data_IF_451629526603
#
_entry.id   IF_451629526603
#
_cell.length_a   1.000
_cell.length_b   1.000
_cell.length_c   1.000
_cell.angle_alpha   90.00
_cell.angle_beta   90.00
_cell.angle_gamma   90.00
#
_symmetry.space_group_name_H-M   'P 1'
#
loop_
_entity.id
_entity.type
_entity.pdbx_description
1 polymer ?
#
# COMPACT_ATOMS: atom_id res chain seq x y z
N UNK A 1 -34.60 -6.94 -13.38
CA UNK A 1 -33.50 -6.78 -14.25
C UNK A 1 -32.51 -6.34 -12.82
N UNK A 2 -31.68 -7.13 -12.35
CA UNK A 2 -30.75 -6.80 -11.75
C UNK A 2 -29.25 -7.09 -12.22
N UNK A 3 -28.44 -6.05 -12.00
CA UNK A 3 -26.75 -6.13 -12.60
C UNK A 3 -26.43 -5.73 -11.25
N UNK A 4 -25.27 -7.07 -11.34
CA UNK A 4 -24.33 -6.20 -10.62
C UNK A 4 -22.47 -5.72 -11.18
N UNK A 5 -22.20 -5.31 -10.46
CA UNK A 5 -21.10 -4.56 -11.01
C UNK A 5 -19.95 -5.43 -12.30
N UNK A 6 -19.80 -6.92 -12.14
CA UNK A 6 -19.16 -7.40 -12.70
C UNK A 6 -19.58 -7.84 -14.22
N UNK A 7 -21.45 -7.61 -14.26
CA UNK A 7 -21.96 -7.60 -15.14
C UNK A 7 -22.11 -6.53 -16.07
N UNK A 8 -21.74 -5.53 -15.82
CA UNK A 8 -21.40 -4.29 -16.24
C UNK A 8 -20.07 -4.40 -17.18
N UNK A 9 -18.90 -5.12 -16.92
CA UNK A 9 -17.60 -5.11 -17.63
C UNK A 9 -17.72 -6.36 -18.64
N UNK A 10 -18.23 -7.05 -18.11
CA UNK A 10 -18.52 -8.42 -18.90
C UNK A 10 -19.62 -8.35 -20.37
N UNK A 11 -20.86 -7.09 -20.09
CA UNK A 11 -21.94 -6.95 -20.99
C UNK A 11 -21.06 -5.58 -21.96
N UNK A 12 -20.03 -5.16 -21.37
CA UNK A 12 -19.22 -4.11 -22.27
C UNK A 12 -18.45 -4.63 -22.94
N UNK A 13 -17.77 -5.52 -22.57
CA UNK A 13 -16.57 -6.49 -23.70
C UNK A 13 -17.40 -7.17 -24.58
N UNK A 14 -18.57 -7.90 -23.92
CA UNK A 14 -19.35 -9.09 -24.83
C UNK A 14 -19.94 -7.61 -26.23
N UNK A 15 -20.93 -6.74 -26.07
CA UNK A 15 -21.23 -6.11 -26.81
C UNK A 15 -20.33 -5.20 -27.76
N UNK A 16 -18.76 -4.98 -27.39
CA UNK A 16 -17.64 -4.68 -28.49
C UNK A 16 -17.45 -6.31 -29.02
N UNK A 17 -17.56 -7.00 -28.89
CA UNK A 17 -17.37 -8.43 -30.04
C UNK A 17 -18.40 -9.01 -30.34
N UNK A 18 -19.69 -8.07 -30.12
CA UNK A 18 -21.24 -8.49 -31.21
C UNK A 18 -21.06 -7.31 -32.12
N UNK A 19 -21.84 -8.20 -33.53
CA UNK A 19 -22.34 -7.82 -34.36
C UNK A 19 -22.62 -6.26 -33.97
N UNK A 20 -22.37 -4.93 -34.51
CA UNK A 20 -22.59 -3.67 -34.06
C UNK A 20 -21.61 -3.08 -33.05
N UNK A 21 -20.39 -3.59 -32.41
CA UNK A 21 -19.68 -3.11 -31.76
C UNK A 21 -18.73 -2.24 -32.75
N UNK A 22 -18.84 -2.40 -33.48
CA UNK A 22 -18.08 -1.23 -34.33
C UNK A 22 -18.44 0.34 -33.93
N UNK A 23 -19.66 0.47 -34.46
CA UNK A 23 -20.89 1.43 -34.00
C UNK A 23 -20.60 1.91 -32.44
N UNK A 24 -20.48 1.12 -31.76
CA UNK A 24 -20.24 0.88 -30.23
C UNK A 24 -18.78 1.84 -30.01
N UNK A 25 -17.96 1.67 -30.71
CA UNK A 25 -16.61 1.81 -30.76
C UNK A 25 -16.04 2.96 -30.88
N UNK A 26 -17.15 3.31 -32.59
CA UNK A 26 -16.84 4.56 -33.01
C UNK A 26 -17.52 5.65 -32.25
N UNK A 27 -18.85 5.23 -31.37
CA UNK A 27 -19.85 5.90 -30.78
C UNK A 27 -18.41 6.72 -29.31
N UNK A 28 -17.75 5.65 -28.92
CA UNK A 28 -17.14 5.69 -27.68
C UNK A 28 -15.92 6.46 -27.69
N UNK A 29 -15.43 6.50 -29.26
CA UNK A 29 -14.28 7.18 -29.79
C UNK A 29 -14.68 8.68 -29.99
N UNK A 30 -15.55 8.71 -30.75
CA UNK A 30 -15.96 10.08 -31.16
C UNK A 30 -16.22 11.32 -29.72
N UNK A 31 -16.47 9.96 -28.63
CA UNK A 31 -16.45 11.20 -27.45
C UNK A 31 -15.23 11.47 -26.74
N UNK A 32 -14.36 10.36 -26.57
CA UNK A 32 -12.76 10.63 -26.07
C UNK A 32 -12.13 10.06 -26.88
N UNK A 33 -11.37 11.31 -27.42
CA UNK A 33 -10.20 11.06 -28.08
C UNK A 33 -9.11 10.27 -27.12
N UNK A 34 -8.55 10.43 -26.14
CA UNK A 34 -7.49 9.44 -25.24
C UNK A 34 -8.86 9.02 -24.08
N UNK A 35 -7.59 8.10 -23.45
CA UNK A 35 -8.20 7.23 -22.17
C UNK A 35 -6.66 7.23 -21.69
N UNK A 36 -6.65 7.91 -20.45
CA UNK A 36 -5.65 7.57 -19.02
C UNK A 36 -6.15 6.78 -17.80
N UNK A 37 -5.89 5.52 -17.68
CA UNK A 37 -5.70 4.48 -16.93
C UNK A 37 -4.81 4.03 -16.21
N UNK A 38 -5.14 4.93 -14.63
CA UNK A 38 -4.42 4.86 -13.52
C UNK A 38 -4.51 3.66 -12.75
N UNK A 39 -3.66 3.07 -11.57
CA UNK A 39 -3.77 2.31 -10.83
C UNK A 39 -3.62 0.85 -12.04
N UNK A 40 -2.92 0.87 -12.97
CA UNK A 40 -3.47 -0.09 -14.01
C UNK A 40 -2.70 -1.65 -13.57
N UNK A 41 -1.59 -1.93 -12.50
CA UNK A 41 -1.63 -3.06 -12.09
C UNK A 41 -3.05 -3.79 -10.99
N UNK A 42 -4.00 -3.17 -10.97
CA UNK A 42 -4.93 -3.51 -9.99
C UNK A 42 -6.19 -4.01 -11.26
N UNK A 43 -5.59 -3.67 -12.29
CA UNK A 43 -6.86 -4.20 -13.55
C UNK A 43 -6.83 -5.95 -13.88
N UNK A 44 -7.83 -6.53 -14.40
CA UNK A 44 -8.23 -7.66 -14.83
C UNK A 44 -7.99 -7.68 -16.28
N UNK A 45 -8.26 -8.89 -16.61
CA UNK A 45 -7.91 -9.45 -18.30
C UNK A 45 -8.81 -8.74 -19.25
N UNK A 46 -10.38 -8.64 -18.39
CA UNK A 46 -11.50 -7.97 -18.89
C UNK A 46 -11.70 -6.57 -19.34
N UNK A 47 -11.28 -6.14 -18.44
CA UNK A 47 -11.02 -4.39 -18.78
C UNK A 47 -9.81 -3.96 -19.35
N UNK A 48 -8.53 -4.49 -19.19
CA UNK A 48 -7.68 -4.96 -20.24
C UNK A 48 -8.11 -4.54 -21.56
N UNK A 49 -8.63 -5.44 -22.40
CA UNK A 49 -9.26 -6.02 -23.20
C UNK A 49 -10.25 -4.98 -24.00
N UNK A 50 -11.28 -4.39 -23.03
CA UNK A 50 -12.07 -3.18 -23.20
C UNK A 50 -11.49 -2.31 -23.41
N UNK A 51 -9.94 -1.80 -22.37
CA UNK A 51 -9.26 -0.61 -23.23
C UNK A 51 -8.74 -0.80 -24.61
N UNK A 52 -7.95 -2.22 -24.25
CA UNK A 52 -7.72 -2.14 -26.25
C UNK A 52 -8.30 -2.02 -26.86
N UNK A 53 -9.49 -2.87 -27.44
CA UNK A 53 -10.50 -2.67 -28.24
C UNK A 53 -11.42 -1.38 -28.46
N UNK A 54 -11.08 -0.39 -27.49
CA UNK A 54 -11.52 1.43 -27.67
C UNK A 54 -10.13 1.69 -27.64
N UNK A 55 -9.00 1.82 -27.19
CA UNK A 55 -8.13 3.01 -27.80
C UNK A 55 -6.57 2.44 -28.07
N UNK A 56 -6.49 1.16 -28.70
CA UNK A 56 -5.63 0.99 -28.85
C UNK A 56 -4.92 0.92 -30.82
N UNK A 57 -5.93 1.59 -31.09
CA UNK A 57 -5.85 1.90 -32.58
C UNK A 57 -4.70 3.48 -32.30
N UNK A 58 -3.86 3.22 -33.58
CA UNK A 58 -2.45 4.23 -33.88
C UNK A 58 -3.55 5.82 -34.01
N UNK A 59 -4.95 5.83 -34.24
CA UNK A 59 -5.52 7.27 -34.27
C UNK A 59 -5.79 7.39 -32.66
N UNK A 60 -5.73 7.22 -31.90
CA UNK A 60 -5.57 7.15 -30.24
C UNK A 60 -4.63 7.05 -29.41
N UNK A 61 -4.72 7.47 -28.47
CA UNK A 61 -4.06 7.48 -27.13
C UNK A 61 -4.89 6.86 -25.98
N UNK A 62 -3.62 6.00 -25.71
CA UNK A 62 -4.33 4.82 -24.08
C UNK A 62 -2.82 4.62 -23.51
N UNK A 63 -3.04 5.79 -22.09
CA UNK A 63 -1.93 5.71 -21.04
C UNK A 63 -2.29 5.00 -19.91
N UNK A 64 -1.29 3.63 -20.18
CA UNK A 64 -1.33 2.64 -18.69
C UNK A 64 -0.79 2.92 -17.70
N UNK A 65 -1.37 3.71 -16.81
CA UNK A 65 -0.17 4.36 -15.58
C UNK A 65 -0.79 3.49 -14.36
N UNK A 66 0.15 2.88 -13.95
CA UNK A 66 0.65 1.80 -12.53
C UNK A 66 1.75 1.36 -12.07
N UNK A 67 1.71 0.80 -11.05
CA UNK A 67 3.07 0.58 -10.46
C UNK A 67 2.64 -1.48 -10.46
N UNK A 68 3.30 -1.93 -10.95
CA UNK A 68 3.60 -3.65 -10.48
C UNK A 68 3.97 -4.03 -9.34
N UNK A 69 5.26 -3.31 -8.14
CA UNK A 69 5.41 -3.73 -7.22
C UNK A 69 4.09 -3.38 -6.33
N UNK A 70 3.21 -2.53 -6.15
CA UNK A 70 2.24 -2.13 -5.59
C UNK A 70 0.74 -3.20 -5.73
N UNK A 71 1.16 -4.08 -6.76
CA UNK A 71 -0.18 -4.83 -7.21
C UNK A 71 -0.47 -5.92 -6.06
N UNK A 72 -1.51 -5.71 -4.87
CA UNK A 72 -2.20 -6.04 -3.82
C UNK A 72 -3.57 -6.57 -3.74
N UNK A 73 -3.95 -6.13 -4.88
CA UNK A 73 -5.36 -6.24 -4.92
C UNK A 73 -6.31 -7.76 -5.68
N UNK A 74 -5.79 -8.84 -5.24
CA UNK A 74 -5.21 -10.07 -6.26
C UNK A 74 -6.89 -10.74 -5.75
N UNK A 75 -7.24 -10.72 -4.48
CA UNK A 75 -8.35 -10.84 -4.14
C UNK A 75 -9.60 -10.13 -4.67
N UNK A 76 -9.56 -9.38 -5.30
CA UNK A 76 -10.67 -8.83 -6.27
C UNK A 76 -10.25 -9.22 -7.87
N UNK A 77 -9.79 -10.04 -8.16
CA UNK A 77 -9.59 -10.47 -9.59
C UNK A 77 -8.20 -9.68 -10.38
N UNK A 78 -8.07 -8.53 -9.76
CA UNK A 78 -6.78 -8.18 -10.05
C UNK A 78 -5.44 -9.10 -10.14
N UNK A 79 -5.09 -9.38 -12.05
CA UNK A 79 -4.23 -9.80 -12.29
C UNK A 79 -2.87 -9.09 -12.76
N UNK A 80 -1.69 -9.19 -11.61
CA UNK A 80 -0.49 -8.92 -12.03
C UNK A 80 0.09 -9.60 -13.33
N UNK A 81 -0.53 -10.37 -14.18
CA UNK A 81 0.16 -11.21 -15.30
C UNK A 81 -1.17 -10.30 -16.04
N UNK A 82 -1.89 -10.03 -16.34
CA UNK A 82 -2.51 -9.28 -16.95
C UNK A 82 -2.01 -7.83 -17.37
N UNK A 83 -1.13 -7.25 -16.36
CA UNK A 83 -0.39 -6.11 -16.30
C UNK A 83 0.81 -6.20 -17.08
N UNK A 84 1.99 -7.35 -16.71
CA UNK A 84 3.25 -7.68 -17.63
C UNK A 84 2.17 -8.05 -18.65
N UNK A 85 1.54 -8.97 -19.31
CA UNK A 85 0.99 -9.12 -20.85
C UNK A 85 0.58 -7.55 -21.20
N UNK A 86 -0.17 -7.05 -21.11
CA UNK A 86 0.06 -5.85 -21.36
C UNK A 86 1.11 -5.00 -21.50
N UNK A 87 1.96 -5.10 -20.91
CA UNK A 87 3.26 -4.29 -20.83
C UNK A 87 4.21 -5.08 -22.04
N UNK A 88 3.92 -6.16 -22.13
CA UNK A 88 4.67 -6.98 -23.31
C UNK A 88 4.24 -5.92 -24.67
N UNK A 89 2.93 -5.77 -24.87
CA UNK A 89 2.05 -5.47 -26.03
C UNK A 89 2.61 -3.86 -26.26
N UNK A 90 3.01 -2.65 -25.15
CA UNK A 90 2.96 -1.38 -25.27
C UNK A 90 4.21 -1.19 -26.08
N UNK A 91 4.21 -0.14 -26.94
CA UNK A 91 5.38 0.09 -28.06
C UNK A 91 6.68 1.16 -27.27
N UNK A 92 5.69 1.84 -26.34
CA UNK A 92 6.37 2.66 -25.44
C UNK A 92 6.40 2.47 -23.36
N UNK A 93 7.50 2.63 -23.23
CA UNK A 93 7.19 2.32 -22.11
C UNK A 93 7.93 3.85 -20.87
N UNK A 94 7.72 4.44 -19.96
CA UNK A 94 7.88 5.29 -19.07
C UNK A 94 8.44 4.88 -17.32
N UNK A 95 9.30 5.35 -16.90
CA UNK A 95 9.15 5.07 -15.52
C UNK A 95 9.98 7.12 -14.95
N UNK A 96 8.55 7.25 -13.88
CA UNK A 96 8.69 8.34 -13.32
C UNK A 96 10.26 7.66 -12.04
N UNK A 97 11.09 8.47 -12.29
CA UNK A 97 12.06 7.76 -11.66
C UNK A 97 12.47 8.98 -9.96
N UNK A 98 11.49 9.97 -9.98
CA UNK A 98 11.50 11.08 -8.82
C UNK A 98 10.74 10.83 -8.34
N UNK A 99 11.10 10.81 -6.55
CA UNK A 99 9.83 10.58 -5.29
C UNK A 99 9.92 12.24 -5.32
N UNK A 100 8.57 13.24 -5.65
CA UNK A 100 8.45 14.12 -4.74
C UNK A 100 7.38 13.94 -3.45
N UNK A 101 7.42 12.90 -2.74
CA UNK A 101 6.20 12.49 -1.68
C UNK A 101 7.10 12.18 -0.24
N UNK A 102 8.56 11.31 -0.30
CA UNK A 102 8.78 11.33 0.88
C UNK A 102 10.37 11.67 0.90
N UNK A 103 10.59 11.90 2.47
CA UNK A 103 11.76 12.03 2.59
C UNK A 103 13.26 11.77 1.98
N UNK A 104 14.55 12.23 1.56
CA UNK A 104 15.82 11.89 1.18
C UNK A 104 15.78 10.65 1.74
N UNK A 105 15.71 10.88 2.87
CA UNK A 105 16.56 9.82 3.99
C UNK A 105 15.95 8.58 4.27
N UNK A 106 14.34 8.90 4.28
CA UNK A 106 13.24 7.53 4.07
C UNK A 106 13.62 6.79 2.60
N UNK A 107 13.53 7.72 1.28
CA UNK A 107 13.73 6.95 -0.03
C UNK A 107 15.17 6.46 -0.12
N UNK A 108 16.23 6.53 0.56
CA UNK A 108 17.72 6.16 0.39
C UNK A 108 17.42 4.51 1.50
N UNK A 109 16.76 4.82 2.71
CA UNK A 109 16.82 3.36 3.47
C UNK A 109 16.14 2.81 2.81
N UNK A 110 14.51 2.71 1.95
CA UNK A 110 13.71 1.82 1.10
C UNK A 110 14.76 1.19 -0.09
N UNK A 111 15.09 1.94 -0.83
CA UNK A 111 16.19 1.90 -2.19
C UNK A 111 16.49 0.74 -1.59
N UNK A 112 17.89 0.80 -0.26
CA UNK A 112 18.75 0.21 0.10
C UNK A 112 18.01 -1.35 0.25
N UNK A 113 16.86 -1.43 0.88
CA UNK A 113 16.19 -2.44 1.22
C UNK A 113 16.06 -4.10 0.05
N UNK A 114 15.11 -2.99 -1.20
CA UNK A 114 14.63 -3.66 -2.17
C UNK A 114 16.16 -3.91 -3.19
N UNK A 115 17.13 -3.05 -3.39
CA UNK A 115 18.53 -3.50 -3.98
C UNK A 115 18.92 -4.25 -3.39
N UNK A 116 19.44 -5.14 -2.28
CA UNK A 116 20.12 -5.77 -1.64
C UNK A 116 19.99 -7.56 -2.38
N UNK A 117 18.91 -7.66 -3.18
CA UNK A 117 18.27 -9.02 -3.92
C UNK A 117 18.00 -8.52 -5.35
N UNK A 118 18.74 -9.14 -6.55
CA UNK A 118 18.12 -9.34 -7.58
C UNK A 118 17.16 -9.45 -7.78
N UNK A 119 16.44 -10.11 -7.10
CA UNK A 119 15.11 -10.34 -7.87
C UNK A 119 13.83 -10.20 -6.34
N UNK A 120 13.77 -8.63 -6.34
CA UNK A 120 13.21 -8.36 -4.83
C UNK A 120 11.37 -8.73 -4.64
N UNK A 121 11.01 -8.53 -6.14
CA UNK A 121 9.41 -9.25 -6.10
C UNK A 121 9.30 -10.55 -6.64
N UNK A 122 10.67 -11.23 -7.07
CA UNK A 122 10.78 -13.05 -7.20
C UNK A 122 10.40 -12.96 -8.91
N UNK A 123 9.61 -12.09 -9.13
CA UNK A 123 9.88 -12.09 -10.79
C UNK A 123 10.17 -10.95 -11.67
N UNK A 124 10.75 -11.54 -12.60
CA UNK A 124 12.23 -10.89 -12.79
C UNK A 124 10.99 -9.61 -13.54
N UNK A 125 10.25 -10.20 -14.61
CA UNK A 125 9.22 -8.70 -15.04
C UNK A 125 9.37 -7.57 -14.02
N UNK A 126 9.36 -7.94 -13.09
CA UNK A 126 8.70 -6.79 -11.88
C UNK A 126 10.11 -6.51 -11.14
N UNK A 127 10.63 -5.74 -12.00
CA UNK A 127 12.38 -5.09 -11.48
C UNK A 127 11.85 -4.13 -10.83
N UNK A 128 13.02 -4.04 -9.48
CA UNK A 128 12.90 -2.76 -8.64
C UNK A 128 14.09 -1.84 -9.32
N UNK A 129 13.50 -0.91 -9.76
CA UNK A 129 14.59 0.43 -10.09
C UNK A 129 14.45 1.80 -9.12
N UNK A 130 15.46 1.68 -8.53
CA UNK A 130 15.15 2.92 -7.28
C UNK A 130 14.98 4.38 -7.60
N UNK A 131 14.04 4.74 -6.68
CA UNK A 131 13.83 6.53 -7.11
C UNK A 131 14.82 7.23 -6.09
N UNK A 132 15.26 8.57 -7.00
CA UNK A 132 15.95 9.71 -6.52
C UNK A 132 14.90 10.59 -5.93
N UNK A 133 14.94 11.53 -5.01
CA UNK A 133 14.92 12.80 -4.43
C UNK A 133 14.73 13.70 -5.55
N UNK A 134 13.98 14.77 -5.75
CA UNK A 134 14.25 16.10 -6.53
C UNK A 134 15.10 17.16 -5.91
N UNK A 135 15.85 17.65 -7.26
CA UNK A 135 16.68 18.11 -7.01
C UNK A 135 16.67 19.02 -5.66
N UNK A 136 15.64 19.96 -6.26
CA UNK A 136 15.18 21.10 -4.81
C UNK A 136 14.09 19.80 -3.89
N UNK A 137 14.83 19.69 -2.63
CA UNK A 137 14.21 18.91 -1.93
C UNK A 137 14.08 19.71 -0.14
N UNK A 138 12.88 20.28 0.25
CA UNK A 138 12.86 20.50 1.46
C UNK A 138 13.52 19.43 2.36
N UNK A 139 14.07 19.21 2.92
CA UNK A 139 13.84 18.24 3.93
C UNK A 139 12.78 18.44 5.36
N UNK A 140 12.31 17.61 5.85
CA UNK A 140 11.23 17.69 6.43
C UNK A 140 11.70 16.90 7.29
N UNK A 141 12.73 16.06 8.51
CA UNK A 141 12.76 15.18 9.03
C UNK A 141 12.18 14.92 10.41
N UNK A 142 11.43 13.84 10.63
CA UNK A 142 11.34 13.50 11.85
C UNK A 142 12.49 14.10 12.53
N UNK A 143 12.28 14.89 13.53
CA UNK A 143 13.04 15.45 14.91
C UNK A 143 12.78 15.23 16.20
N UNK A 144 13.65 15.03 17.77
CA UNK A 144 13.39 15.20 18.18
C UNK A 144 14.66 16.17 19.18
N UNK A 145 14.52 16.84 20.18
CA UNK A 145 15.44 18.22 20.32
C UNK A 145 16.43 18.61 19.34
N UNK A 146 15.57 18.59 18.23
CA UNK A 146 16.37 19.55 17.14
C UNK A 146 17.24 18.71 16.55
N UNK A 147 17.26 17.22 16.87
CA UNK A 147 17.74 15.76 16.61
C UNK A 147 16.95 15.40 15.28
N UNK A 148 17.63 14.96 14.19
CA UNK A 148 16.76 14.15 13.21
C UNK A 148 16.71 12.44 14.04
N UNK A 149 15.48 11.99 14.00
CA UNK A 149 15.31 10.65 14.33
C UNK A 149 15.65 9.80 12.99
N UNK A 150 16.21 8.25 13.31
CA UNK A 150 16.74 7.51 11.76
C UNK A 150 15.12 7.51 11.25
N UNK A 151 15.40 7.00 9.64
CA UNK A 151 14.18 7.83 8.88
C UNK A 151 13.02 6.20 8.46
N UNK A 152 14.04 5.01 9.31
CA UNK A 152 13.76 3.75 9.24
C UNK A 152 14.05 3.12 9.99
N UNK A 153 12.92 2.54 11.27
CA UNK A 153 13.93 1.81 12.63
C UNK A 153 12.88 0.39 12.33
N UNK A 154 14.09 -0.45 12.84
CA UNK A 154 13.22 -1.91 12.56
C UNK A 154 13.64 -2.50 13.94
N UNK A 155 12.22 -3.10 14.56
CA UNK A 155 12.25 -3.56 15.75
C UNK A 155 12.57 -5.25 15.95
N UNK A 156 13.24 -5.27 16.72
CA UNK A 156 13.43 -7.06 16.75
C UNK A 156 13.24 -7.35 18.24
N UNK A 157 11.84 -8.08 18.10
CA UNK A 157 11.04 -8.73 19.80
C UNK A 157 12.17 -9.83 20.00
N UNK A 158 12.77 -10.12 20.92
CA UNK A 158 13.77 -11.28 21.36
C UNK A 158 12.63 -12.52 21.79
N UNK A 159 13.50 -13.71 21.16
CA UNK A 159 12.36 -14.98 21.48
C UNK A 159 12.07 -15.62 22.89
N UNK A 160 12.98 -14.76 23.79
CA UNK A 160 12.67 -15.13 25.29
C UNK A 160 11.39 -13.99 25.96
N UNK A 161 11.43 -12.91 25.21
CA UNK A 161 10.21 -11.59 25.86
C UNK A 161 9.28 -11.95 26.39
N UNK A 162 8.44 -13.05 25.98
CA UNK A 162 7.48 -13.63 26.37
C UNK A 162 7.27 -14.46 27.60
N UNK A 163 8.46 -14.77 27.82
CA UNK A 163 8.37 -15.30 29.34
C UNK A 163 7.71 -16.65 29.33
N UNK A 164 8.11 -17.22 28.40
CA UNK A 164 7.78 -18.98 28.42
C UNK A 164 8.51 -19.59 29.11
N UNK A 165 8.35 -20.52 30.43
CA UNK A 165 8.69 -21.07 31.40
C UNK A 165 10.25 -21.73 30.90
N UNK A 166 10.90 -22.04 31.90
CA UNK A 166 11.94 -22.48 32.13
C UNK A 166 12.23 -24.03 32.31
N UNK A 167 11.22 -24.40 31.20
CA UNK A 167 11.41 -26.08 30.78
C UNK A 167 12.03 -26.12 29.34
N UNK A 168 12.61 -25.06 29.02
CA UNK A 168 13.23 -25.12 27.55
C UNK A 168 15.09 -25.00 27.45
N UNK A 169 15.41 -25.19 29.00
CA UNK A 169 16.89 -25.01 28.72
C UNK A 169 17.78 -26.37 28.33
N UNK A 170 17.55 -27.12 28.15
CA UNK A 170 17.92 -28.28 26.82
C UNK A 170 17.43 -28.32 25.64
N UNK A 171 17.06 -27.04 25.06
CA UNK A 171 17.05 -27.40 23.33
C UNK A 171 18.36 -26.40 22.80
N UNK A 172 19.49 -26.46 22.41
CA UNK A 172 20.43 -25.89 21.67
C UNK A 172 20.21 -25.05 20.58
N UNK A 173 18.79 -24.87 20.55
CA UNK A 173 18.28 -23.87 19.35
C UNK A 173 17.13 -23.13 19.95
N UNK A 174 17.76 -21.92 19.50
CA UNK A 174 16.52 -20.90 20.05
C UNK A 174 15.23 -21.13 19.88
N UNK A 175 14.45 -21.56 20.64
CA UNK A 175 12.82 -21.88 20.16
C UNK A 175 12.35 -20.68 19.85
N UNK A 176 11.89 -20.16 18.57
CA UNK A 176 11.42 -19.01 17.67
C UNK A 176 9.72 -18.77 18.81
N UNK A 177 9.61 -17.69 19.00
CA UNK A 177 8.17 -17.18 19.39
C UNK A 177 7.33 -17.71 18.93
N UNK A 178 5.98 -18.09 19.03
CA UNK A 178 4.88 -17.61 18.44
C UNK A 178 4.22 -16.78 18.24
N UNK A 179 3.25 -16.49 16.77
CA UNK A 179 3.27 -15.49 16.53
C UNK A 179 1.83 -14.86 17.70
N UNK A 180 1.25 -15.71 18.37
CA UNK A 180 0.04 -15.53 19.38
C UNK A 180 0.98 -14.37 20.47
N UNK A 181 1.97 -15.21 21.12
CA UNK A 181 2.70 -14.26 22.24
C UNK A 181 3.52 -13.31 21.50
N UNK A 182 3.79 -13.51 20.65
CA UNK A 182 5.05 -11.96 19.93
C UNK A 182 3.92 -10.87 19.82
N UNK A 183 2.70 -11.41 19.03
CA UNK A 183 1.57 -10.15 18.40
C UNK A 183 0.41 -9.13 19.69
N UNK A 184 0.79 -9.32 20.72
CA UNK A 184 0.51 -8.57 21.82
C UNK A 184 1.54 -7.39 22.45
N UNK A 185 2.72 -8.03 22.74
CA UNK A 185 4.18 -7.66 22.60
C UNK A 185 4.42 -6.56 22.02
N UNK A 186 4.39 -6.94 20.61
CA UNK A 186 4.29 -5.84 19.61
C UNK A 186 3.41 -4.51 19.36
N UNK A 187 1.85 -5.00 19.51
CA UNK A 187 1.14 -3.93 19.71
C UNK A 187 1.50 -3.00 20.97
N UNK A 188 2.28 -3.52 22.19
CA UNK A 188 2.04 -2.83 23.01
C UNK A 188 3.28 -1.62 22.90
N UNK A 189 4.40 -2.21 22.20
CA UNK A 189 5.63 -1.51 21.64
C UNK A 189 5.49 -0.19 21.13
N UNK A 190 4.30 -0.40 19.93
CA UNK A 190 3.58 0.47 19.07
C UNK A 190 3.22 1.35 19.70
N UNK A 191 1.98 0.98 21.03
CA UNK A 191 1.38 1.81 21.36
C UNK A 191 2.26 3.02 22.62
N UNK A 192 3.13 2.19 22.54
CA UNK A 192 3.95 2.82 24.01
C UNK A 192 4.78 3.92 23.23
N UNK A 193 5.58 3.64 21.86
CA UNK A 193 6.06 4.96 21.03
C UNK A 193 5.21 5.84 20.19
N UNK A 194 3.89 5.28 20.00
CA UNK A 194 3.37 6.62 19.39
C UNK A 194 2.44 7.29 20.87
N UNK A 195 2.75 6.95 21.82
CA UNK A 195 2.39 7.80 22.98
C UNK A 195 3.36 8.64 23.50
N UNK A 196 4.39 7.94 23.47
CA UNK A 196 6.01 8.85 23.37
C UNK A 196 6.42 10.02 22.47
N UNK A 197 5.73 9.66 21.45
CA UNK A 197 5.51 10.74 20.25
C UNK A 197 4.94 11.94 20.38
N UNK A 198 3.76 11.50 20.62
CA UNK A 198 2.81 12.32 21.16
C UNK A 198 2.74 13.32 22.36
N UNK A 199 3.54 12.85 23.04
CA UNK A 199 3.72 13.85 24.47
C UNK A 199 4.74 14.30 24.79
N UNK A 200 5.67 13.72 23.58
CA UNK A 200 6.54 14.80 23.48
C UNK A 200 6.76 15.81 21.86
N UNK A 201 5.75 15.53 21.27
CA UNK A 201 5.24 16.08 20.26
C UNK A 201 4.29 17.75 20.89
N UNK A 202 3.66 17.32 21.48
CA UNK A 202 2.87 18.17 22.61
C UNK A 202 3.76 19.32 23.48
N UNK A 203 4.74 18.84 23.70
CA UNK A 203 5.76 19.67 24.36
C UNK A 203 6.74 20.35 23.50
N UNK A 204 6.47 20.70 22.17
CA UNK A 204 7.05 21.05 20.76
C UNK A 204 8.61 20.47 20.86
N UNK A 205 9.00 19.18 21.20
CA UNK A 205 10.32 18.56 21.25
C UNK A 205 10.20 17.43 20.39
N UNK A 206 8.95 17.02 19.78
CA UNK A 206 9.06 16.00 18.54
C UNK A 206 8.48 16.90 17.23
N UNK A 207 9.38 17.06 16.06
CA UNK A 207 8.79 18.10 15.44
C UNK A 207 9.01 16.65 13.99
N UNK A 208 7.63 17.31 12.99
CA UNK A 208 7.95 17.00 11.95
C UNK A 208 8.10 17.94 10.77
N UNK A 209 9.04 18.20 9.91
CA UNK A 209 8.86 19.51 8.85
C UNK A 209 8.80 21.19 9.88
N UNK A 210 9.11 20.79 10.93
CA UNK A 210 9.68 21.71 12.00
C UNK A 210 7.84 22.12 12.81
N UNK A 211 7.43 21.45 12.33
CA UNK A 211 6.19 21.50 13.46
C UNK A 211 6.00 20.64 14.30
N UNK A 212 5.15 20.87 15.59
CA UNK A 212 4.85 20.08 16.69
C UNK A 212 4.23 18.74 15.88
N UNK A 213 4.82 17.48 16.15
CA UNK A 213 3.69 15.98 15.83
C UNK A 213 2.75 16.03 16.41
N UNK A 214 1.82 15.59 15.77
CA UNK A 214 0.28 15.58 16.22
C UNK A 214 -0.34 14.16 15.32
N UNK A 215 -2.12 13.33 16.53
CA UNK A 215 -2.18 12.46 15.62
C UNK A 215 -2.33 12.27 13.85
N UNK A 216 -2.75 13.22 13.91
CA UNK A 216 -2.86 13.32 12.42
C UNK A 216 -1.63 12.90 11.33
N UNK A 217 -0.52 13.20 12.11
CA UNK A 217 0.79 12.85 11.47
C UNK A 217 1.15 11.17 11.36
N UNK A 218 0.47 10.55 12.17
CA UNK A 218 1.03 8.92 12.90
C UNK A 218 -0.43 8.18 11.56
N UNK A 219 0.52 7.02 11.33
CA UNK A 219 -0.83 6.30 10.81
C UNK A 219 -0.27 4.99 10.91
N UNK A 220 -0.65 3.42 11.37
CA UNK A 220 -0.75 2.13 11.56
C UNK A 220 -1.03 1.52 10.37
N UNK A 221 0.02 0.72 10.01
CA UNK A 221 -0.61 -0.19 8.81
C UNK A 221 -0.52 -1.61 8.87
N UNK A 222 -1.46 -1.70 9.07
CA UNK A 222 -1.82 -3.82 10.00
C UNK A 222 -2.73 -4.83 8.59
N UNK A 223 -2.10 -5.92 8.68
CA UNK A 223 -3.10 -6.65 7.49
C UNK A 223 -4.38 -6.72 7.95
N UNK A 224 -4.88 -7.18 8.61
CA UNK A 224 -6.13 -7.18 8.67
C UNK A 224 -6.69 -6.23 9.77
N UNK A 225 -8.09 -6.59 9.67
CA UNK A 225 -9.57 -5.54 10.39
C UNK A 225 -9.49 -6.05 12.08
N UNK A 226 -8.42 -7.51 12.10
CA UNK A 226 -8.97 -8.05 13.66
C UNK A 226 -7.71 -7.18 13.94
N UNK A 227 -7.04 -7.46 13.47
CA UNK A 227 -5.44 -6.92 14.00
C UNK A 227 -5.37 -4.95 14.06
N UNK A 228 -6.21 -4.54 13.24
CA UNK A 228 -6.61 -3.05 13.08
C UNK A 228 -6.97 -3.13 14.52
N UNK A 229 -8.76 -4.00 14.82
CA UNK A 229 -9.36 -3.35 16.03
C UNK A 229 -8.38 -3.63 17.22
N UNK A 230 -7.66 -4.49 17.68
CA UNK A 230 -6.81 -4.47 18.47
C UNK A 230 -5.72 -3.94 19.13
N UNK A 231 -5.34 -2.85 17.91
CA UNK A 231 -4.63 -1.99 17.93
C UNK A 231 -5.16 -0.93 18.71
N UNK A 232 -6.48 -0.90 18.19
CA UNK A 232 -7.04 0.79 18.41
C UNK A 232 -7.57 0.50 19.92
N UNK A 233 -7.98 -0.82 20.42
CA UNK A 233 -8.22 -0.68 22.14
C UNK A 233 -6.88 -0.96 22.46
N UNK A 234 -5.53 -1.21 22.24
CA UNK A 234 -4.30 -0.87 23.05
C UNK A 234 -3.77 0.68 22.94
N UNK A 235 -4.28 1.44 21.60
CA UNK A 235 -4.00 2.55 22.02
C UNK A 235 -5.26 3.73 23.02
N UNK A 236 -6.62 2.96 22.53
CA UNK A 236 -7.74 3.80 23.73
C UNK A 236 -7.23 3.26 24.93
N UNK A 237 -6.79 2.11 25.55
CA UNK A 237 -6.45 2.41 26.79
C UNK A 237 -5.05 2.98 27.30
N UNK A 238 -4.44 3.41 26.50
CA UNK A 238 -3.45 4.83 26.57
C UNK A 238 -4.31 5.69 26.64
N UNK A 239 -5.56 6.25 26.17
CA UNK A 239 -6.26 7.50 26.39
C UNK A 239 -5.92 8.06 24.72
N UNK A 240 -5.26 7.41 23.64
CA UNK A 240 -5.17 7.96 22.25
C UNK A 240 -6.32 7.80 21.38
N UNK A 241 -7.02 8.50 20.83
CA UNK A 241 -8.08 8.19 20.05
C UNK A 241 -7.35 7.84 18.38
N UNK A 242 -7.76 6.25 17.81
CA UNK A 242 -7.32 6.80 16.77
C UNK A 242 -8.86 5.78 16.02
N UNK A 243 -8.82 6.02 14.94
CA UNK A 243 -10.04 5.71 13.44
C UNK A 243 -9.40 4.69 12.89
N UNK A 244 -10.70 3.69 12.59
CA UNK A 244 -10.43 2.66 12.03
C UNK A 244 -10.95 2.88 10.48
N UNK A 245 -10.34 2.98 8.94
CA UNK A 245 -10.93 3.31 7.99
C UNK A 245 -11.77 1.52 7.67
N UNK A 246 -12.64 0.73 8.46
CA UNK A 246 -12.99 -0.19 8.31
C UNK A 246 -14.54 0.25 8.25
N UNK A 247 -15.45 -0.48 7.27
CA UNK A 247 -16.61 -0.83 7.26
C UNK A 247 -17.33 -2.08 8.58
N UNK A 248 -17.16 -1.18 9.71
CA UNK A 248 -17.61 -2.14 10.97
C UNK A 248 -19.01 -1.74 10.91
N UNK A 249 -20.09 -2.30 10.77
CA UNK A 249 -21.35 -3.02 10.45
C UNK A 249 -22.45 -1.91 11.31
N UNK A 250 -22.67 -1.02 11.66
CA UNK A 250 -23.82 -0.62 12.26
C UNK A 250 -24.69 -1.28 13.13
N UNK A 251 -25.04 -2.16 12.65
CA UNK A 251 -25.63 -3.23 13.46
C UNK A 251 -25.01 -3.94 14.83
N UNK A 252 -23.86 -4.11 14.82
CA UNK A 252 -22.92 -4.48 15.54
C UNK A 252 -22.40 -3.21 16.60
N UNK A 253 -23.31 -2.35 16.71
CA UNK A 253 -22.87 -1.29 17.53
C UNK A 253 -23.62 -1.12 19.06
N UNK A 254 -23.32 -0.93 20.03
CA UNK A 254 -24.10 -0.59 21.38
C UNK A 254 -25.11 -0.49 20.90
N UNK A 255 -25.63 0.99 19.85
CA UNK A 255 -27.10 1.91 19.88
C UNK A 255 -27.58 1.11 18.93
N UNK A 256 -27.13 -0.03 18.41
CA UNK A 256 -28.15 -0.21 17.41
C UNK A 256 -28.83 -2.15 18.01
N UNK A 257 -28.31 -2.10 19.74
CA UNK A 257 -29.15 -2.90 20.39
C UNK A 257 -30.16 -2.24 21.50
#
# INVERSE_FOLDING_TARGET
>A
NIQHFDDLLLKLRDALRQPGGEALVSAVRGRYQAALIDEFQDTDPVQYEIFRTLFADADRCLFLIGDPKQAIYSFRGADVFAYMDAARHIPERFTLGTNYRSEPALIHAVNTIFETRPDPFVYPEIAFEGVIPPEHSESQPLSLDGRPLPPLVIWFVPSDAAGTNTAAKNRKTSARMAKSAAKPLIRRAVGAEISYLLSFGTAGRVLVGGSPLRAGDLAVLLRSNREASEMKETLAGLGIPAVLYSTASVFDSREAL
#
